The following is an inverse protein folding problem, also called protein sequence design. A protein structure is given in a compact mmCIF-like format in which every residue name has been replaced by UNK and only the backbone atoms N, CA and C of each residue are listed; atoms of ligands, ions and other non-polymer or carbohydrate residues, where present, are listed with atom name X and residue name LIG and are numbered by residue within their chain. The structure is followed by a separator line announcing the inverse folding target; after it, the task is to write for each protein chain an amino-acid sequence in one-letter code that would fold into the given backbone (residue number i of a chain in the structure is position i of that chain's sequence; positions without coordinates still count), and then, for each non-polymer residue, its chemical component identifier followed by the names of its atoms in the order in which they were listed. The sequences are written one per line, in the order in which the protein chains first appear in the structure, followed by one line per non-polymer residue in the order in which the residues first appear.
data_IF_894781964680
#
_entry.id   IF_894781964680
#
_cell.length_a   1.000
_cell.length_b   1.000
_cell.length_c   1.000
_cell.angle_alpha   90.00
_cell.angle_beta   90.00
_cell.angle_gamma   90.00
#
_symmetry.space_group_name_H-M   'P 1'
#
loop_
_entity.id
_entity.type
_entity.pdbx_description
1 polymer ?
#
# COMPACT_ATOMS: atom_id res chain seq x y z
N UNK A 1 65.16 -54.86 -5.56
CA UNK A 1 64.61 -55.02 -6.69
C UNK A 1 63.23 -54.78 -6.13
N UNK A 2 62.53 -53.37 -6.40
CA UNK A 2 62.03 -52.56 -6.96
C UNK A 2 60.31 -53.37 -6.79
N UNK A 3 59.50 -51.88 -6.59
CA UNK A 3 58.16 -52.06 -6.85
C UNK A 3 57.59 -51.69 -5.45
N UNK A 4 57.09 -50.44 -5.72
CA UNK A 4 56.02 -49.21 -6.20
C UNK A 4 54.57 -49.12 -4.74
N UNK A 5 54.67 -48.54 -4.02
CA UNK A 5 53.73 -47.90 -3.40
C UNK A 5 52.66 -47.11 -4.15
N UNK A 6 51.58 -47.59 -4.44
CA UNK A 6 50.33 -46.47 -4.75
C UNK A 6 49.33 -46.28 -3.70
N UNK A 7 49.59 -45.24 -3.37
CA UNK A 7 48.82 -44.58 -2.34
C UNK A 7 47.37 -44.29 -3.04
N UNK A 8 46.25 -45.06 -3.03
CA UNK A 8 44.90 -44.56 -3.81
C UNK A 8 43.86 -43.77 -2.73
N UNK A 9 43.98 -42.48 -2.27
CA UNK A 9 43.22 -41.90 -1.67
C UNK A 9 42.29 -41.79 -2.46
N UNK A 10 41.11 -42.10 -2.14
CA UNK A 10 39.69 -41.62 -2.70
C UNK A 10 39.19 -40.68 -1.83
N UNK A 11 39.71 -39.16 -2.55
CA UNK A 11 38.33 -38.36 -2.01
C UNK A 11 36.90 -38.36 -2.51
N UNK A 12 35.95 -38.59 -1.52
CA UNK A 12 34.67 -38.42 -1.59
C UNK A 12 34.13 -37.12 -1.23
N UNK A 13 34.17 -35.91 -1.17
CA UNK A 13 33.55 -34.51 -0.92
C UNK A 13 32.58 -34.82 -1.73
N UNK A 14 31.39 -35.51 -0.94
CA UNK A 14 29.81 -34.53 -1.35
C UNK A 14 29.85 -33.61 -0.97
N UNK A 15 30.12 -32.22 -1.86
CA UNK A 15 30.08 -31.12 -1.60
C UNK A 15 28.25 -30.92 -1.77
N UNK A 16 26.94 -31.27 -0.53
CA UNK A 16 25.89 -30.77 -0.52
C UNK A 16 26.45 -29.27 -1.01
N UNK A 17 25.48 -28.87 -1.88
CA UNK A 17 24.96 -27.64 -2.40
C UNK A 17 23.84 -27.40 -1.95
N UNK A 18 24.23 -27.30 -0.59
CA UNK A 18 22.90 -26.34 -0.19
C UNK A 18 22.61 -25.42 -1.13
N UNK A 19 21.76 -25.06 -2.08
CA UNK A 19 21.27 -23.97 -2.57
C UNK A 19 20.53 -23.50 -1.52
N UNK A 20 21.20 -22.33 -0.82
CA UNK A 20 20.13 -21.06 -0.04
C UNK A 20 19.26 -20.81 -1.02
N UNK A 21 18.39 -21.33 -1.72
CA UNK A 21 17.02 -20.51 -2.06
C UNK A 21 16.78 -19.57 -1.20
N UNK A 22 16.98 -18.57 -1.00
CA UNK A 22 16.40 -17.33 -0.19
C UNK A 22 15.35 -17.53 -0.54
N UNK A 23 14.61 -18.40 0.48
CA UNK A 23 13.09 -18.35 0.74
C UNK A 23 12.12 -16.84 0.67
N UNK A 24 11.96 -15.97 -0.61
CA UNK A 24 11.82 -14.76 -0.54
C UNK A 24 10.66 -14.64 0.64
N UNK A 25 11.00 -13.48 1.53
CA UNK A 25 10.19 -14.02 2.65
C UNK A 25 8.77 -12.91 2.37
N UNK A 26 7.89 -13.54 2.35
CA UNK A 26 6.54 -12.86 2.61
C UNK A 26 6.29 -11.71 3.48
N UNK A 27 5.61 -10.74 3.13
CA UNK A 27 5.98 -9.37 3.56
C UNK A 27 4.27 -9.52 4.09
N UNK A 28 3.70 -9.56 5.54
CA UNK A 28 2.23 -8.97 5.96
C UNK A 28 2.37 -7.72 5.34
N UNK A 29 1.34 -7.09 5.00
CA UNK A 29 1.86 -5.84 4.47
C UNK A 29 0.23 -5.28 5.05
N UNK A 30 0.20 -4.06 5.55
CA UNK A 30 -0.92 -3.17 5.71
C UNK A 30 -1.05 -2.38 4.89
N UNK A 31 -1.84 -1.47 3.86
CA UNK A 31 -1.65 -0.51 3.14
C UNK A 31 -2.10 0.80 3.53
N UNK A 32 -1.68 1.94 3.38
CA UNK A 32 -2.62 3.36 3.54
C UNK A 32 -1.97 4.01 2.43
N UNK A 33 -3.28 4.43 2.17
CA UNK A 33 -3.56 5.18 0.70
C UNK A 33 -4.62 6.51 0.66
N UNK A 34 -4.23 7.14 -0.56
CA UNK A 34 -5.21 8.17 -0.88
C UNK A 34 -5.70 8.30 -1.97
N UNK A 35 -5.80 6.85 -2.39
CA UNK A 35 -6.49 6.44 -3.35
C UNK A 35 -7.89 7.09 -4.25
N UNK A 36 -7.17 8.39 -4.85
CA UNK A 36 -8.35 9.47 -5.00
C UNK A 36 -8.66 10.21 -6.18
N UNK A 37 -7.42 10.49 -6.58
CA UNK A 37 -7.13 11.54 -7.88
C UNK A 37 -6.76 10.95 -8.80
N UNK A 38 -5.96 10.22 -9.02
CA UNK A 38 -5.03 9.57 -10.08
C UNK A 38 -4.98 8.00 -9.65
N UNK A 39 -4.11 7.28 -10.61
CA UNK A 39 -3.65 6.09 -11.11
C UNK A 39 -2.54 5.26 -10.18
N UNK A 40 -2.01 6.00 -9.32
CA UNK A 40 -0.99 5.66 -8.95
C UNK A 40 -0.85 4.28 -7.80
N UNK A 41 -2.16 4.70 -6.65
CA UNK A 41 -2.44 3.87 -6.13
C UNK A 41 -2.93 2.64 -6.52
N UNK A 42 -4.04 2.73 -7.31
CA UNK A 42 -4.31 1.43 -7.98
C UNK A 42 -3.46 0.41 -8.64
N UNK A 43 -2.13 0.99 -9.18
CA UNK A 43 -1.07 0.67 -9.47
C UNK A 43 -0.36 -0.37 -8.71
N UNK A 44 -0.40 0.07 -7.10
CA UNK A 44 0.28 0.05 -6.16
C UNK A 44 -0.46 -1.01 -5.41
N UNK A 45 -1.72 -0.97 -5.39
CA UNK A 45 -2.31 -2.06 -5.26
C UNK A 45 -3.03 -3.36 -6.31
N UNK A 46 -2.39 -3.40 -7.27
CA UNK A 46 -2.27 -3.86 -8.41
C UNK A 46 -1.42 -5.15 -8.23
N UNK A 47 -0.13 -4.12 -7.90
CA UNK A 47 0.86 -5.19 -7.35
C UNK A 47 1.23 -5.28 -5.81
N UNK A 48 0.48 -5.02 -5.09
CA UNK A 48 0.48 -5.72 -3.76
C UNK A 48 -0.37 -6.79 -4.25
N UNK A 49 -1.36 -7.07 -4.80
CA UNK A 49 -2.76 -8.23 -4.99
C UNK A 49 -2.11 -9.57 -5.42
N UNK A 50 -1.24 -8.53 -6.54
CA UNK A 50 -0.80 -9.91 -7.47
C UNK A 50 0.73 -10.73 -7.36
N UNK A 51 1.27 -9.69 -6.38
CA UNK A 51 2.58 -10.18 -6.09
C UNK A 51 2.83 -11.66 -4.79
N UNK A 52 3.58 -12.31 -5.61
CA UNK A 52 3.83 -13.91 -4.50
C UNK A 52 4.65 -13.35 -3.48
N UNK A 53 4.80 -12.21 -2.83
CA UNK A 53 5.56 -11.51 -1.52
C UNK A 53 4.74 -10.38 -0.48
N UNK A 54 3.80 -10.42 -1.11
CA UNK A 54 3.04 -9.66 0.05
C UNK A 54 1.76 -10.85 0.57
N UNK A 55 1.00 -10.26 1.66
CA UNK A 55 0.39 -11.04 2.22
C UNK A 55 -0.61 -9.26 2.73
N UNK A 56 -1.48 -9.38 1.43
CA UNK A 56 -1.99 -7.82 2.26
C UNK A 56 -3.28 -8.40 3.81
N UNK A 57 -2.67 -8.00 4.65
CA UNK A 57 -3.65 -8.10 5.88
C UNK A 57 -4.88 -7.11 5.73
N UNK A 58 -4.80 -5.93 5.43
CA UNK A 58 -5.52 -4.54 5.48
C UNK A 58 -5.14 -3.69 4.19
N UNK A 59 -6.15 -2.67 3.85
CA UNK A 59 -6.03 -1.54 3.41
C UNK A 59 -6.34 -0.42 3.85
N UNK A 60 -6.18 0.83 4.35
CA UNK A 60 -6.68 2.10 4.91
C UNK A 60 -6.63 2.85 3.74
N UNK A 61 -7.72 3.84 3.66
CA UNK A 61 -7.82 5.12 3.14
C UNK A 61 -7.40 5.94 3.77
N UNK A 62 -6.65 6.64 4.00
CA UNK A 62 -6.22 8.60 4.48
C UNK A 62 -6.95 9.62 3.68
N UNK A 63 -7.76 9.60 2.95
CA UNK A 63 -8.80 10.31 2.46
C UNK A 63 -10.34 10.23 2.51
N UNK A 64 -11.03 11.37 3.24
CA UNK A 64 -12.31 11.31 3.34
C UNK A 64 -13.28 10.97 2.71
N UNK A 65 -13.05 9.91 1.47
CA UNK A 65 -14.16 10.10 0.55
C UNK A 65 -14.39 8.17 0.38
N UNK A 66 -16.00 8.17 0.06
CA UNK A 66 -16.43 7.05 0.77
C UNK A 66 -15.84 6.75 -0.76
N UNK A 67 -15.78 7.20 -2.15
CA UNK A 67 -15.64 6.20 -3.43
C UNK A 67 -14.51 5.70 -3.05
N UNK A 68 -13.28 6.02 -2.39
CA UNK A 68 -12.19 5.74 -2.67
C UNK A 68 -11.90 4.32 -1.61
N UNK A 69 -12.81 3.98 -0.38
CA UNK A 69 -13.56 2.89 0.20
C UNK A 69 -13.79 1.41 -0.76
N UNK A 70 -15.07 2.30 -1.72
CA UNK A 70 -14.97 1.65 -2.56
C UNK A 70 -14.18 0.73 -3.46
N UNK A 71 -13.68 1.87 -4.63
CA UNK A 71 -12.81 1.58 -5.42
C UNK A 71 -11.37 0.51 -5.21
N UNK A 72 -11.12 1.43 -3.64
CA UNK A 72 -9.86 -0.12 -3.69
C UNK A 72 -10.49 -0.76 -3.46
N UNK A 73 -11.70 -1.53 -2.55
CA UNK A 73 -12.29 -2.53 -2.45
C UNK A 73 -12.43 -3.76 -3.81
N UNK A 74 -13.35 -2.27 -4.92
CA UNK A 74 -13.02 -3.19 -6.35
C UNK A 74 -11.92 -3.80 -6.65
N UNK A 75 -10.66 -2.88 -6.55
CA UNK A 75 -9.40 -2.94 -7.15
C UNK A 75 -8.77 -4.46 -6.78
N UNK A 76 -9.26 -4.50 -5.52
CA UNK A 76 -8.82 -5.98 -4.63
C UNK A 76 -9.41 -7.42 -5.31
N UNK A 77 -10.68 -7.00 -4.96
CA UNK A 77 -12.12 -8.28 -5.66
C UNK A 77 -11.63 -8.59 -6.70
N UNK A 78 -10.97 -7.50 -7.39
CA UNK A 78 -10.40 -7.47 -9.26
C UNK A 78 -9.66 -9.15 -9.14
N UNK A 79 -8.77 -8.51 -8.43
CA UNK A 79 -7.20 -9.48 -7.74
C UNK A 79 -7.86 -10.69 -7.17
N UNK A 80 -9.05 -10.64 -7.02
CA UNK A 80 -9.02 -12.02 -5.96
C UNK A 80 -8.58 -11.40 -4.34
N UNK A 81 -9.14 -10.84 -4.07
CA UNK A 81 -8.78 -10.76 -2.60
C UNK A 81 -10.11 -9.53 -2.55
N UNK A 82 -10.86 -10.79 -1.44
CA UNK A 82 -12.80 -9.97 -0.88
C UNK A 82 -12.42 -9.16 0.06
N UNK A 83 -13.28 -8.75 0.24
CA UNK A 83 -13.36 -7.45 1.62
C UNK A 83 -13.39 -8.45 2.71
N UNK A 84 -13.81 -9.66 2.94
CA UNK A 84 -14.27 -10.27 3.82
C UNK A 84 -12.84 -11.08 4.40
N UNK A 85 -11.86 -11.21 3.22
CA UNK A 85 -10.44 -11.72 3.61
C UNK A 85 -9.64 -10.37 3.98
N UNK A 86 -9.74 -9.19 2.98
CA UNK A 86 -8.76 -8.17 3.58
C UNK A 86 -9.62 -7.09 3.36
N UNK A 87 -9.94 -6.58 4.86
CA UNK A 87 -11.14 -5.82 5.70
C UNK A 87 -10.13 -4.72 4.84
N UNK A 88 -11.32 -3.31 4.67
CA UNK A 88 -11.32 -1.78 4.84
C UNK A 88 -11.42 -0.90 5.45
N UNK A 89 -10.45 -0.06 5.62
CA UNK A 89 -10.85 1.03 6.30
C UNK A 89 -11.01 2.52 6.67
N UNK A 90 -11.94 3.27 6.22
CA UNK A 90 -11.86 4.92 5.78
C UNK A 90 -11.61 5.73 7.22
N UNK A 91 -10.75 6.86 6.45
CA UNK A 91 -10.94 8.10 7.29
C UNK A 91 -12.47 8.58 7.21
N UNK A 92 -12.73 8.53 8.91
CA UNK A 92 -13.68 9.51 9.23
C UNK A 92 -13.65 10.99 10.06
N UNK A 93 -14.64 11.74 10.06
CA UNK A 93 -15.83 11.75 8.58
C UNK A 93 -15.80 11.82 7.63
N UNK A 94 -16.08 11.08 6.56
CA UNK A 94 -15.95 10.57 5.41
C UNK A 94 -17.60 11.65 4.60
N UNK A 95 -17.04 11.95 3.54
CA UNK A 95 -18.05 13.14 2.32
C UNK A 95 -18.53 11.67 1.10
N UNK A 96 -19.27 12.73 0.44
CA UNK A 96 -19.95 11.88 -1.25
C UNK A 96 -19.17 12.59 -2.17
N UNK A 97 -17.99 13.48 -1.38
CA UNK A 97 -17.06 14.03 -2.22
C UNK A 97 -16.38 13.35 -3.71
N UNK A 98 -16.21 13.50 -4.89
CA UNK A 98 -15.21 13.03 -5.50
C UNK A 98 -14.39 13.88 -5.88
N UNK A 99 -13.22 13.41 -6.62
CA UNK A 99 -12.04 14.59 -6.86
C UNK A 99 -12.15 15.26 -7.63
N UNK A 100 -12.55 17.17 -7.58
CA UNK A 100 -11.89 17.54 -8.72
C UNK A 100 -11.20 18.41 -8.70
N UNK A 101 -10.25 18.78 -9.74
CA UNK A 101 -9.09 19.09 -9.95
C UNK A 101 -9.08 20.66 -10.38
N UNK A 102 -9.16 21.72 -9.39
CA UNK A 102 -9.66 22.83 -9.55
C UNK A 102 -8.14 23.74 -9.95
N UNK A 103 -6.99 22.62 -9.72
CA UNK A 103 -6.11 23.48 -9.99
C UNK A 103 -4.76 23.36 -11.74
N UNK A 104 -5.36 21.91 -12.14
CA UNK A 104 -4.40 21.40 -13.51
C UNK A 104 -5.43 21.41 -14.19
N UNK A 105 -6.56 21.19 -14.18
CA UNK A 105 -7.37 20.84 -15.09
C UNK A 105 -7.19 19.24 -15.85
N UNK A 106 -6.10 18.61 -15.40
CA UNK A 106 -5.77 17.42 -16.27
C UNK A 106 -6.50 16.12 -15.60
N UNK A 107 -6.47 16.33 -14.31
CA UNK A 107 -6.77 14.76 -13.23
C UNK A 107 -8.13 15.15 -13.58
N UNK A 108 -9.26 13.59 -13.11
CA UNK A 108 -10.21 13.61 -13.15
C UNK A 108 -10.87 12.88 -11.95
N UNK A 109 -12.04 12.59 -11.77
CA UNK A 109 -12.93 11.61 -10.59
C UNK A 109 -12.46 10.08 -10.91
N UNK A 110 -11.24 10.23 -10.36
CA UNK A 110 -10.29 9.09 -10.86
C UNK A 110 -11.26 7.60 -9.55
N UNK A 111 -11.27 7.95 -8.44
CA UNK A 111 -12.05 6.84 -7.62
C UNK A 111 -13.07 6.78 -7.45
N UNK A 112 -14.04 7.90 -7.81
CA UNK A 112 -15.44 7.01 -8.03
C UNK A 112 -16.13 6.44 -9.47
N UNK A 113 -15.02 6.64 -10.62
CA UNK A 113 -15.04 6.26 -11.91
C UNK A 113 -14.81 4.37 -11.47
N UNK A 114 -13.88 4.26 -10.64
CA UNK A 114 -13.65 2.96 -10.56
C UNK A 114 -14.44 2.47 -9.40
N UNK A 115 -14.77 3.06 -8.77
CA UNK A 115 -16.01 2.25 -7.50
C UNK A 115 -17.68 2.37 -8.43
N UNK A 116 -17.55 2.85 -9.32
CA UNK A 116 -18.52 3.33 -10.72
C UNK A 116 -18.96 1.99 -11.02
N UNK A 117 -17.56 1.54 -11.90
CA UNK A 117 -17.59 0.48 -13.00
C UNK A 117 -16.99 -0.38 -11.98
N UNK A 118 -16.15 -1.12 -11.54
CA UNK A 118 -15.56 -1.75 -11.02
C UNK A 118 -16.46 -2.13 -9.43
N UNK A 119 -16.95 -1.87 -8.50
CA UNK A 119 -17.70 -2.34 -7.52
C UNK A 119 -18.73 -3.50 -8.05
N UNK A 120 -18.99 -4.38 -7.55
CA UNK A 120 -19.14 -6.11 -7.56
C UNK A 120 -19.23 -6.63 -6.28
N UNK A 121 -20.28 -7.05 -5.27
CA UNK A 121 -20.55 -7.21 -4.15
C UNK A 121 -20.27 -8.73 -4.41
N UNK A 122 -20.88 -9.13 -5.75
CA UNK A 122 -20.73 -10.63 -6.39
C UNK A 122 -18.93 -11.42 -6.62
N UNK A 123 -18.17 -10.86 -5.94
CA UNK A 123 -16.80 -10.88 -6.51
C UNK A 123 -16.11 -10.52 -4.98
N UNK A 124 -17.00 -10.06 -4.28
CA UNK A 124 -16.81 -9.96 -3.01
C UNK A 124 -15.96 -8.30 -2.82
N UNK A 125 -16.49 -7.55 -3.49
CA UNK A 125 -16.09 -5.85 -3.17
C UNK A 125 -17.50 -5.41 -2.15
N UNK A 126 -16.70 -3.95 -1.48
CA UNK A 126 -17.84 -3.56 -0.91
C UNK A 126 -19.15 -3.16 -2.52
N UNK A 127 -19.98 -3.10 -1.73
CA UNK A 127 -21.05 -2.50 -2.72
C UNK A 127 -20.72 -1.22 -3.10
N UNK A 128 -22.15 -0.04 -4.26
CA UNK A 128 -22.15 1.20 -4.56
C UNK A 128 -22.37 1.69 -3.18
N UNK A 129 -21.91 2.80 -2.87
CA UNK A 129 -22.76 3.47 -1.64
C UNK A 129 -22.02 2.53 -0.07
N UNK A 130 -21.40 1.36 -0.49
CA UNK A 130 -21.11 0.54 0.72
C UNK A 130 -20.29 1.31 1.75
N UNK A 131 -19.37 2.29 2.08
CA UNK A 131 -18.39 2.71 2.70
C UNK A 131 -18.72 2.99 4.51
N UNK A 132 -20.05 2.54 4.36
CA UNK A 132 -20.46 2.80 6.02
C UNK A 132 -20.19 1.39 6.56
N UNK A 133 -20.38 0.27 5.55
CA UNK A 133 -19.51 -1.74 6.41
C UNK A 133 -17.98 -1.58 6.66
N UNK A 134 -17.15 -0.37 5.64
CA UNK A 134 -15.92 -0.52 6.03
C UNK A 134 -15.22 0.40 7.80
N UNK A 135 -14.46 -0.52 7.89
CA UNK A 135 -13.80 -0.28 9.24
C UNK A 135 -13.45 1.53 9.57
N UNK A 136 -13.42 1.91 10.44
CA UNK A 136 -12.79 3.03 11.01
C UNK A 136 -11.53 2.80 10.82
N UNK A 137 -10.32 3.90 10.61
CA UNK A 137 -8.90 3.21 9.56
C UNK A 137 -8.23 3.39 10.92
N UNK A 138 -8.65 4.02 11.99
CA UNK A 138 -7.81 3.69 13.23
C UNK A 138 -8.22 2.08 13.70
N UNK A 139 -9.11 2.16 14.26
CA UNK A 139 -10.29 0.65 14.55
C UNK A 139 -9.41 -0.15 13.60
N UNK A 140 -9.54 0.27 12.55
CA UNK A 140 -8.91 -1.48 11.71
C UNK A 140 -6.94 -1.46 12.07
N UNK A 141 -6.66 -0.29 12.02
CA UNK A 141 -5.19 -0.81 12.81
C UNK A 141 -5.07 -1.42 13.55
N UNK A 142 -5.90 -1.21 14.51
CA UNK A 142 -5.73 -1.68 16.02
C UNK A 142 -5.67 -2.89 15.86
N UNK A 143 -6.80 -3.27 15.42
CA UNK A 143 -7.21 -4.90 15.16
C UNK A 143 -6.68 -5.83 14.54
N UNK A 144 -6.03 -5.20 13.14
CA UNK A 144 -5.13 -6.23 12.39
C UNK A 144 -3.44 -6.08 13.46
N UNK A 145 -3.12 -4.98 14.08
CA UNK A 145 -1.79 -4.86 15.02
C UNK A 145 -1.84 -5.91 15.99
N UNK A 146 -2.90 -5.95 16.52
CA UNK A 146 -3.52 -6.69 17.64
C UNK A 146 -3.49 -8.08 17.50
N UNK A 147 -3.74 -8.44 16.48
CA UNK A 147 -4.39 -9.83 15.95
C UNK A 147 -2.65 -10.39 15.30
N UNK A 148 -1.83 -9.64 15.34
CA UNK A 148 -0.55 -10.00 14.38
C UNK A 148 0.37 -9.97 15.54
N UNK A 149 1.95 -11.32 14.94
CA UNK A 149 2.48 -11.32 15.60
C UNK A 149 3.67 -10.47 16.03
N UNK A 150 4.37 -10.91 16.97
CA UNK A 150 5.18 -9.44 17.17
C UNK A 150 6.22 -9.16 15.74
N UNK A 151 6.80 -8.20 15.60
CA UNK A 151 7.89 -7.46 14.39
C UNK A 151 7.33 -7.94 13.38
N UNK A 152 5.66 -8.49 13.10
CA UNK A 152 5.61 -9.11 11.50
C UNK A 152 4.85 -8.49 10.49
N UNK A 153 4.30 -6.91 11.09
CA UNK A 153 4.01 -6.40 10.32
C UNK A 153 4.50 -5.10 9.37
N UNK A 154 4.77 -5.20 8.06
CA UNK A 154 4.90 -3.96 7.30
C UNK A 154 3.78 -3.05 6.79
N UNK A 155 3.98 -1.31 7.11
CA UNK A 155 3.19 -0.83 6.68
C UNK A 155 3.57 -0.02 5.60
N UNK A 156 2.74 0.18 4.40
CA UNK A 156 3.41 0.44 3.42
C UNK A 156 2.35 1.76 3.27
N UNK A 157 3.07 3.41 3.62
CA UNK A 157 1.77 4.73 3.64
C UNK A 157 2.27 4.88 2.68
N UNK A 158 1.58 5.42 1.33
CA UNK A 158 1.39 5.52 0.17
C UNK A 158 0.75 6.70 -0.29
N UNK A 159 0.08 7.52 0.95
CA UNK A 159 -0.59 8.67 0.81
C UNK A 159 -0.33 9.21 1.91
N UNK A 160 -1.50 10.27 2.78
CA UNK A 160 -1.18 11.34 3.57
C UNK A 160 -1.48 10.34 5.18
N UNK A 161 -0.50 11.00 6.20
CA UNK A 161 -0.19 10.51 7.50
C UNK A 161 -1.47 10.56 8.43
N UNK A 162 -2.67 11.12 8.49
CA UNK A 162 -3.49 11.29 8.82
C UNK A 162 -4.37 10.02 10.20
N UNK A 163 -3.93 9.11 9.10
CA UNK A 163 -4.62 7.38 10.42
C UNK A 163 -3.62 7.12 10.48
N UNK A 164 -1.76 7.06 10.51
CA UNK A 164 -0.89 6.77 11.37
C UNK A 164 -0.77 8.08 12.62
N UNK A 165 -0.96 9.12 12.33
CA UNK A 165 -1.14 10.24 13.76
C UNK A 165 -1.95 10.01 14.42
N UNK A 166 -3.41 9.33 13.81
CA UNK A 166 -4.65 8.26 14.38
C UNK A 166 -4.42 8.02 15.11
N UNK A 167 -3.79 6.79 14.92
CA UNK A 167 -2.75 5.17 15.18
C UNK A 167 -1.95 5.55 16.68
N UNK A 168 -1.10 6.56 16.36
CA UNK A 168 -0.18 7.04 17.31
C UNK A 168 -0.59 7.52 18.69
N UNK A 169 -2.02 8.12 18.65
CA UNK A 169 -2.66 8.90 19.58
C UNK A 169 -3.55 8.14 20.12
N UNK A 170 -3.80 7.09 19.22
CA UNK A 170 -4.64 5.69 20.18
C UNK A 170 -4.62 5.32 21.28
N UNK A 171 -5.52 5.50 22.27
CA UNK A 171 -5.49 4.75 23.41
C UNK A 171 -5.89 3.43 23.24
N UNK A 172 -5.74 2.33 24.78
CA UNK A 172 -5.95 1.01 25.26
C UNK A 172 -7.33 0.99 24.70
N UNK A 173 -8.12 0.08 24.37
CA UNK A 173 -9.51 -0.50 23.99
C UNK A 173 -9.82 -1.89 24.53
N UNK A 174 -11.05 -2.23 23.83
CA UNK A 174 -11.85 -3.57 23.78
C UNK A 174 -11.17 -4.52 22.41
N UNK A 175 -10.44 -3.76 21.78
CA UNK A 175 -9.57 -4.45 20.86
C UNK A 175 -7.84 -4.67 21.42
N UNK A 176 -7.17 -3.60 22.00
CA UNK A 176 -5.97 -4.01 22.49
C UNK A 176 -5.41 -3.39 23.55
N UNK A 177 -5.21 -3.86 25.12
CA UNK A 177 -4.58 -2.90 26.02
C UNK A 177 -3.45 -2.29 25.69
N UNK A 178 -3.29 -2.19 24.94
CA UNK A 178 -1.76 -1.34 24.55
C UNK A 178 -2.44 -0.54 23.83
N UNK A 179 -1.78 1.12 24.28
CA UNK A 179 -2.28 2.23 23.10
C UNK A 179 -1.35 2.36 21.92
N UNK A 180 -1.69 2.97 21.01
CA UNK A 180 -1.33 3.02 20.08
C UNK A 180 0.41 2.96 19.42
N UNK A 181 1.10 3.93 20.66
CA UNK A 181 2.57 3.72 20.71
C UNK A 181 3.23 2.28 20.66
N UNK A 182 2.77 1.99 21.88
CA UNK A 182 3.07 0.18 22.24
C UNK A 182 2.64 -0.80 21.30
N UNK A 183 1.86 -0.72 20.92
CA UNK A 183 1.17 -1.53 19.54
C UNK A 183 1.67 -1.19 18.36
N UNK A 184 2.23 -0.16 18.03
CA UNK A 184 3.21 0.48 16.82
C UNK A 184 4.43 -0.69 17.58
N UNK A 185 5.32 -0.27 18.32
CA UNK A 185 6.41 -1.05 18.68
C UNK A 185 6.31 -2.42 19.22
N UNK A 186 5.42 -3.12 19.78
CA UNK A 186 4.97 -5.05 19.78
C UNK A 186 5.22 -5.38 17.96
N UNK A 187 4.24 -4.33 17.43
CA UNK A 187 3.67 -5.42 16.14
C UNK A 187 4.33 -5.07 14.87
N UNK A 188 4.79 -3.98 14.94
CA UNK A 188 5.59 -3.08 13.30
C UNK A 188 7.05 -3.60 13.00
N UNK A 189 7.01 -4.28 11.99
CA UNK A 189 8.39 -4.59 11.47
C UNK A 189 9.11 -3.27 10.85
N UNK A 190 8.18 -2.98 10.51
CA UNK A 190 8.59 -1.28 9.50
C UNK A 190 8.11 -0.18 8.83
N UNK A 191 8.03 0.80 9.01
CA UNK A 191 6.95 1.75 8.16
C UNK A 191 8.08 1.92 6.67
N UNK A 192 7.01 1.60 5.98
CA UNK A 192 7.77 2.91 4.35
C UNK A 192 6.68 3.52 4.11
N UNK A 193 7.20 4.97 4.05
CA UNK A 193 6.37 6.00 3.47
C UNK A 193 7.24 6.38 2.20
N UNK A 194 6.14 6.79 1.28
CA UNK A 194 5.91 7.74 0.33
C UNK A 194 5.74 8.85 0.60
N UNK A 195 7.00 9.56 0.50
CA UNK A 195 6.89 10.75 1.00
C UNK A 195 7.93 12.01 0.51
N UNK A 196 8.15 12.65 1.11
CA UNK A 196 9.12 13.99 1.51
C UNK A 196 9.89 13.87 -0.26
N UNK A 197 10.82 14.97 0.15
CA UNK A 197 11.96 15.56 -1.38
C UNK A 197 13.29 15.61 -0.27
N UNK A 198 14.34 14.84 -1.09
CA UNK A 198 15.71 14.73 -0.05
C UNK A 198 16.62 14.96 -0.92
N UNK A 199 17.88 15.82 -0.06
CA UNK A 199 17.75 16.17 1.66
C UNK A 199 16.52 17.80 1.77
N UNK A 200 16.19 17.97 0.73
CA UNK A 200 14.99 19.07 1.14
C UNK A 200 14.71 19.01 0.40
N UNK A 201 12.80 19.25 -0.03
CA UNK A 201 11.94 19.82 -1.09
C UNK A 201 10.07 19.92 -0.47
N UNK A 202 9.17 19.97 -1.29
CA UNK A 202 7.99 19.79 -0.94
C UNK A 202 7.37 18.76 -1.70
N UNK A 203 6.99 17.45 -1.08
CA UNK A 203 6.21 16.43 -1.29
C UNK A 203 4.54 16.02 -1.33
N UNK A 204 3.85 16.51 -1.93
CA UNK A 204 2.57 15.82 -1.65
C UNK A 204 2.09 15.57 -0.60
N UNK A 205 2.25 13.87 -0.32
CA UNK A 205 1.82 13.52 1.07
C UNK A 205 2.28 13.57 1.99
N UNK A 206 3.85 14.95 1.97
CA UNK A 206 4.00 15.33 3.41
C UNK A 206 3.15 16.72 3.85
N UNK A 207 2.05 17.58 2.68
CA UNK A 207 1.48 18.75 2.72
C UNK A 207 0.10 19.15 2.50
N UNK A 208 -0.39 18.02 1.20
CA UNK A 208 -1.68 18.01 0.73
C UNK A 208 -2.77 18.04 1.11
N UNK A 209 -2.90 17.46 2.72
CA UNK A 209 -4.06 17.07 3.28
C UNK A 209 -3.25 17.88 4.38
N UNK A 210 -2.90 17.49 5.54
CA UNK A 210 -2.57 17.86 7.32
C UNK A 210 -0.89 17.83 7.16
N UNK A 211 -0.28 18.79 7.15
CA UNK A 211 1.18 18.96 7.42
C UNK A 211 1.37 18.61 8.94
N UNK A 212 0.61 18.68 9.51
CA UNK A 212 1.27 18.65 11.51
C UNK A 212 1.05 16.99 11.44
N UNK A 213 0.22 16.63 11.06
CA UNK A 213 0.27 15.19 11.61
C UNK A 213 1.35 14.47 10.85
N UNK A 214 1.51 14.54 9.41
CA UNK A 214 2.85 14.23 9.01
C UNK A 214 3.82 14.91 10.03
N UNK A 215 3.88 15.56 10.55
CA UNK A 215 5.44 15.82 11.43
C UNK A 215 5.07 15.33 12.18
N UNK A 216 4.03 15.17 12.56
CA UNK A 216 3.40 14.15 14.03
C UNK A 216 4.10 12.69 14.44
N UNK A 217 3.64 12.09 13.02
CA UNK A 217 4.44 11.07 12.76
C UNK A 217 6.04 10.88 12.54
N UNK A 218 6.34 11.64 11.84
CA UNK A 218 7.28 11.84 11.47
C UNK A 218 8.46 11.82 12.83
N UNK A 219 8.45 12.56 13.98
CA UNK A 219 8.67 13.31 15.04
C UNK A 219 8.66 12.18 15.97
N UNK A 220 7.36 11.24 16.07
CA UNK A 220 7.08 10.27 17.14
C UNK A 220 6.87 8.65 16.95
N UNK A 221 7.51 8.59 15.84
CA UNK A 221 7.23 7.06 14.84
C UNK A 221 8.47 6.45 16.11
N UNK A 222 8.89 5.29 16.65
CA UNK A 222 10.37 4.95 17.33
C UNK A 222 10.92 3.76 16.44
N UNK A 223 9.89 3.17 15.92
CA UNK A 223 10.27 1.93 14.71
C UNK A 223 11.01 2.27 13.89
N UNK A 224 11.33 1.07 13.11
CA UNK A 224 12.26 1.61 11.42
C UNK A 224 11.21 2.14 10.69
N UNK A 225 11.53 3.04 9.92
CA UNK A 225 11.48 3.81 9.02
C UNK A 225 12.02 3.86 7.76
N UNK A 226 11.51 3.20 6.51
CA UNK A 226 12.39 3.88 5.17
C UNK A 226 10.84 5.09 4.38
N UNK A 227 11.68 5.89 3.84
CA UNK A 227 11.23 7.15 3.36
C UNK A 227 11.60 6.97 1.81
N UNK A 228 10.43 6.86 0.75
CA UNK A 228 10.79 6.44 -0.75
C UNK A 228 10.24 8.16 -0.97
N UNK A 229 11.27 9.09 -1.36
CA UNK A 229 11.09 9.96 -1.57
C UNK A 229 10.68 10.49 -2.93
N UNK A 230 10.32 12.14 -2.97
CA UNK A 230 10.24 12.52 -4.73
C UNK A 230 10.68 12.11 -5.90
N UNK A 231 11.92 12.35 -5.70
CA UNK A 231 13.61 11.99 -6.26
C UNK A 231 13.73 10.22 -7.04
N UNK A 232 13.02 9.49 -6.32
CA UNK A 232 12.80 8.04 -6.70
C UNK A 232 12.01 8.08 -7.58
N UNK A 233 10.52 8.35 -7.58
CA UNK A 233 9.43 7.90 -7.85
C UNK A 233 9.93 9.02 -9.84
N UNK A 234 10.05 9.98 -9.68
CA UNK A 234 10.08 11.37 -11.00
C UNK A 234 11.26 10.33 -11.57
N UNK A 235 11.66 9.39 -11.70
CA UNK A 235 12.41 8.79 -12.96
C UNK A 235 12.28 7.23 -13.17
N UNK A 236 11.27 6.65 -12.66
CA UNK A 236 10.53 5.24 -12.40
C UNK A 236 8.86 5.81 -13.05
N UNK A 237 8.93 5.56 -14.82
CA UNK A 237 8.12 5.21 -15.69
C UNK A 237 7.27 3.51 -15.72
N UNK A 238 6.46 3.50 -15.47
CA UNK A 238 5.83 2.35 -15.26
C UNK A 238 4.76 2.43 -16.40
N UNK A 239 3.71 1.62 -16.23
CA UNK A 239 2.17 0.95 -16.66
C UNK A 239 2.24 0.79 -18.53
N UNK A 240 3.06 1.48 -19.18
CA UNK A 240 3.49 1.48 -20.82
C UNK A 240 2.62 0.49 -21.05
N UNK A 241 3.78 -1.38 -20.84
CA UNK A 241 2.89 -2.41 -20.92
C UNK A 241 1.38 -2.84 -20.47
N UNK A 242 1.11 -1.87 -19.38
CA UNK A 242 -0.29 -2.64 -18.86
C UNK A 242 -0.90 -2.23 -19.69
N UNK A 243 -1.27 -0.32 -20.15
CA UNK A 243 -1.86 0.11 -21.02
C UNK A 243 -1.71 -0.34 -22.45
N UNK A 244 -0.37 -0.90 -23.18
CA UNK A 244 -0.75 -1.75 -24.44
C UNK A 244 -1.16 -2.82 -24.49
N UNK A 245 -1.11 -3.72 -23.58
CA UNK A 245 -1.50 -5.14 -23.59
C UNK A 245 -2.05 -5.73 -22.45
N UNK A 246 -2.29 -5.25 -21.07
CA UNK A 246 -3.40 -5.36 -20.29
C UNK A 246 -4.86 -5.98 -20.90
N UNK A 247 -5.44 -6.56 -19.63
CA UNK A 247 -6.97 -6.81 -20.01
C UNK A 247 -7.57 -5.06 -20.26
N UNK A 248 -8.76 -5.18 -21.14
CA UNK A 248 -9.77 -3.79 -21.38
C UNK A 248 -10.30 -3.38 -19.84
N UNK A 249 -10.92 -4.57 -19.35
CA UNK A 249 -11.45 -4.51 -18.40
C UNK A 249 -10.66 -4.56 -16.63
N UNK A 250 -9.61 -4.24 -16.86
CA UNK A 250 -8.83 -3.80 -15.77
C UNK A 250 -8.88 -2.60 -15.21
N UNK A 251 -9.01 -2.84 -13.58
CA UNK A 251 -9.78 -1.44 -12.74
C UNK A 251 -8.34 -0.10 -13.14
N UNK A 252 -7.27 -0.84 -12.94
CA UNK A 252 -5.76 -0.21 -13.64
C UNK A 252 -5.52 0.74 -14.56
N UNK A 253 -6.22 0.05 -15.51
CA UNK A 253 -6.31 0.64 -16.85
C UNK A 253 -7.63 0.97 -17.33
N UNK A 254 -8.74 1.20 -17.12
CA UNK A 254 -9.77 1.73 -17.49
C UNK A 254 -9.99 3.06 -17.18
N UNK A 255 -9.37 2.77 -15.95
CA UNK A 255 -9.29 4.24 -14.75
C UNK A 255 -8.10 5.46 -15.66
N UNK A 256 -7.13 5.08 -15.97
CA UNK A 256 -6.33 5.79 -16.52
C UNK A 256 -6.48 6.12 -17.95
N UNK A 257 -7.44 5.40 -18.79
CA UNK A 257 -8.31 6.09 -19.92
C UNK A 257 -9.21 6.86 -20.02
N UNK A 258 -9.95 6.67 -18.51
CA UNK A 258 -10.44 8.06 -18.53
C UNK A 258 -10.50 9.51 -17.72
N UNK A 259 -8.88 9.55 -17.32
CA UNK A 259 -8.24 10.72 -16.58
C UNK A 259 -7.29 11.35 -18.17
N UNK A 260 -7.44 10.81 -18.78
CA UNK A 260 -6.49 11.51 -20.35
C UNK A 260 -5.78 10.45 -21.08
N UNK A 261 -5.25 10.27 -22.58
CA UNK A 261 -4.91 9.82 -23.37
C UNK A 261 -3.37 9.83 -23.05
N UNK A 262 -2.45 10.18 -22.43
CA UNK A 262 -0.89 10.44 -22.07
C UNK A 262 -0.93 9.43 -20.61
N UNK A 263 -1.42 8.60 -19.70
CA UNK A 263 -1.49 8.47 -18.27
C UNK A 263 -0.21 7.36 -18.11
N UNK A 264 1.34 7.92 -18.89
CA UNK A 264 2.05 7.36 -18.00
C UNK A 264 2.39 6.78 -16.56
N UNK A 265 1.87 5.68 -16.10
CA UNK A 265 1.74 5.22 -14.76
C UNK A 265 3.51 5.56 -13.94
N UNK A 266 3.46 6.75 -13.82
CA UNK A 266 4.77 7.37 -12.84
C UNK A 266 4.02 7.55 -11.64
N UNK A 267 4.94 6.81 -10.69
CA UNK A 267 4.64 6.25 -9.34
C UNK A 267 4.69 7.80 -8.55
N UNK A 268 4.76 8.99 -9.27
CA UNK A 268 4.11 10.12 -9.11
C UNK A 268 4.01 10.97 -10.02
N UNK A 269 2.60 11.44 -10.76
CA UNK A 269 2.27 12.67 -11.62
C UNK A 269 3.24 13.71 -11.00
N UNK A 270 3.83 14.48 -12.12
CA UNK A 270 4.73 15.67 -11.90
C UNK A 270 3.77 16.80 -11.20
N UNK A 271 3.55 16.61 -9.52
CA UNK A 271 2.57 17.87 -9.06
C UNK A 271 3.61 19.11 -8.71
N UNK A 272 5.06 19.16 -9.06
CA UNK A 272 5.79 20.56 -8.37
C UNK A 272 6.07 21.25 -10.02
N UNK A 273 4.56 21.72 -10.19
CA UNK A 273 4.88 23.26 -11.01
C UNK A 273 3.68 24.06 -10.06
#
# INVERSE_FOLDING_TARGET
MWGLATTHIFWAMIAVAVSCARSLQIKNLVIDTDLYSDADDAGALLLAATSSRANILAVNVNVPSWYSAVAASAILAHYGHSFAQVPLGLRRPFTNEAYFDSWRYELGEYASKVAYHYANPDKGSLPWEGAADAWDAVALYRRVLAGAEDASVTIASIGFLENLSGLLNSTADDISPLNGQDLIASKVAELVVMGGEYPSGREWNFWGDNPFTTAHVVNNWKGKVVFSGYEMGKTVFSGGELMSHGPPNDPAISSSTLTSTDTIISIQTDRTK
#
